data_IF_272595915494
#
_entry.id   IF_272595915494
#
_cell.length_a   1.000
_cell.length_b   1.000
_cell.length_c   1.000
_cell.angle_alpha   90.00
_cell.angle_beta   90.00
_cell.angle_gamma   90.00
#
_symmetry.space_group_name_H-M   'P 1'
#
loop_
_entity.id
_entity.type
_entity.pdbx_description
1 polymer ?
#
# COMPACT_ATOMS: atom_id res chain seq x y z
N UNK A 1 -22.21 -29.75 -11.27
CA UNK A 1 -22.07 -27.97 -11.33
C UNK A 1 -21.97 -27.22 -10.24
N UNK A 2 -20.86 -26.29 -10.54
CA UNK A 2 -19.98 -25.26 -10.04
C UNK A 2 -20.64 -24.45 -9.22
N UNK A 3 -20.55 -24.66 -7.57
CA UNK A 3 -20.27 -23.14 -7.15
C UNK A 3 -19.08 -22.66 -7.22
N UNK A 4 -18.27 -22.37 -7.50
CA UNK A 4 -17.29 -21.01 -7.59
C UNK A 4 -17.92 -19.90 -6.50
N UNK A 5 -17.20 -19.45 -5.18
CA UNK A 5 -17.34 -19.14 -4.16
C UNK A 5 -16.73 -17.58 -5.05
N UNK A 6 -17.44 -16.78 -5.77
CA UNK A 6 -17.70 -15.68 -5.74
C UNK A 6 -17.08 -14.65 -4.72
N UNK A 7 -15.58 -14.29 -4.46
CA UNK A 7 -15.46 -13.42 -3.61
C UNK A 7 -15.92 -12.38 -3.51
N UNK A 8 -16.87 -11.63 -2.98
CA UNK A 8 -17.66 -10.23 -2.98
C UNK A 8 -16.25 -9.35 -2.41
N UNK A 9 -15.82 -8.62 -3.30
CA UNK A 9 -14.85 -7.41 -3.39
C UNK A 9 -15.42 -6.80 -1.79
N UNK A 10 -14.39 -6.65 -1.03
CA UNK A 10 -14.69 -6.03 0.30
C UNK A 10 -15.22 -4.81 -0.41
N UNK A 11 -16.60 -4.31 0.09
CA UNK A 11 -17.17 -3.36 0.31
C UNK A 11 -16.88 -2.31 1.37
N UNK A 12 -15.75 -0.76 0.76
CA UNK A 12 -15.49 -0.36 2.11
C UNK A 12 -16.63 0.49 2.20
N UNK A 13 -18.22 -0.13 2.59
CA UNK A 13 -19.42 1.11 3.04
C UNK A 13 -17.94 1.51 4.66
N UNK A 14 -18.17 2.73 4.46
CA UNK A 14 -18.24 3.64 5.97
C UNK A 14 -18.45 5.33 4.60
N UNK A 15 -19.76 5.17 4.38
CA UNK A 15 -20.54 6.77 4.23
C UNK A 15 -20.63 7.63 5.40
N UNK A 16 -19.90 8.89 4.68
CA UNK A 16 -20.09 10.16 5.23
C UNK A 16 -20.03 10.79 7.11
N UNK A 17 -19.35 10.06 7.23
CA UNK A 17 -19.22 10.12 8.68
C UNK A 17 -17.83 10.94 9.19
N UNK A 18 -17.09 11.39 8.56
CA UNK A 18 -15.96 11.45 8.91
C UNK A 18 -14.70 12.87 7.90
N UNK A 19 -15.21 13.93 8.05
CA UNK A 19 -14.84 15.20 6.91
C UNK A 19 -13.29 15.50 7.93
N UNK A 20 -13.01 14.71 8.88
CA UNK A 20 -11.48 15.47 9.78
C UNK A 20 -10.62 13.62 10.04
N UNK A 21 -9.60 14.04 9.41
CA UNK A 21 -8.55 12.60 9.56
C UNK A 21 -8.47 12.98 11.17
N UNK A 22 -8.45 11.67 11.66
CA UNK A 22 -8.81 11.01 12.84
C UNK A 22 -7.57 10.10 13.02
N UNK A 23 -6.81 10.66 14.11
CA UNK A 23 -5.53 9.79 14.51
C UNK A 23 -5.29 8.54 15.04
N UNK A 24 -6.16 7.40 14.67
CA UNK A 24 -6.22 5.96 15.27
C UNK A 24 -5.09 5.39 14.83
N UNK A 25 -3.75 4.79 15.88
CA UNK A 25 -2.97 3.85 15.25
C UNK A 25 -3.52 3.03 14.28
N UNK A 26 -2.96 2.24 13.28
CA UNK A 26 -3.49 0.95 12.80
C UNK A 26 -3.09 0.14 13.31
N UNK A 27 -4.18 -1.19 13.23
CA UNK A 27 -4.05 -2.85 13.97
C UNK A 27 -2.65 -2.70 13.70
N UNK A 28 -2.49 -3.52 12.20
CA UNK A 28 -1.43 -4.31 11.57
C UNK A 28 -0.23 -3.12 11.23
N UNK A 29 0.58 -2.44 12.31
CA UNK A 29 1.51 -1.70 12.34
C UNK A 29 2.93 -2.59 12.04
N UNK A 30 3.35 -2.07 10.49
CA UNK A 30 4.57 -2.50 10.84
C UNK A 30 5.83 -1.64 11.30
N UNK A 31 6.73 -2.43 11.01
CA UNK A 31 7.93 -1.85 12.32
C UNK A 31 9.17 -0.86 11.55
N UNK A 32 9.39 -0.21 12.21
CA UNK A 32 10.01 1.44 11.48
C UNK A 32 11.59 0.50 11.04
N UNK A 33 11.88 -0.38 11.03
CA UNK A 33 12.86 -0.53 10.18
C UNK A 33 12.19 -1.15 8.70
N UNK A 34 11.35 -1.00 8.48
CA UNK A 34 10.89 -1.28 6.66
C UNK A 34 10.70 0.21 6.56
N UNK A 35 11.23 1.47 6.95
CA UNK A 35 11.17 2.57 6.69
C UNK A 35 13.05 2.70 6.01
N UNK A 36 13.49 2.89 4.79
CA UNK A 36 14.58 2.76 3.66
C UNK A 36 14.33 3.61 2.77
N UNK A 37 15.51 4.25 2.21
CA UNK A 37 15.95 5.12 1.05
C UNK A 37 16.59 3.95 -0.28
N UNK A 38 15.95 3.95 -1.08
CA UNK A 38 16.54 3.09 -2.33
C UNK A 38 16.67 3.78 -3.51
N UNK A 39 17.77 4.04 -3.85
CA UNK A 39 17.79 4.52 -5.20
C UNK A 39 16.91 6.00 -5.62
N UNK A 40 17.15 6.93 -4.25
CA UNK A 40 16.33 8.28 -4.35
C UNK A 40 14.95 8.16 -3.45
N UNK A 41 14.13 6.76 -4.00
CA UNK A 41 12.96 6.04 -3.22
C UNK A 41 12.72 6.32 -1.98
N UNK A 42 12.12 6.69 -1.21
CA UNK A 42 11.75 6.59 -0.04
C UNK A 42 10.56 5.91 0.47
N UNK A 43 10.65 4.76 1.26
CA UNK A 43 9.90 3.78 1.94
C UNK A 43 9.51 4.52 3.40
N UNK A 44 8.01 4.62 3.85
CA UNK A 44 7.41 5.26 4.96
C UNK A 44 6.14 4.49 5.01
N UNK A 45 6.64 3.62 6.18
CA UNK A 45 5.53 3.08 6.86
C UNK A 45 4.64 4.18 7.75
N UNK A 46 3.13 3.79 7.48
CA UNK A 46 2.22 4.88 8.10
C UNK A 46 1.78 3.44 9.11
N UNK A 47 1.02 4.70 10.54
CA UNK A 47 1.03 4.23 11.39
C UNK A 47 -0.15 4.58 12.17
N UNK A 48 -1.12 5.44 11.34
CA UNK A 48 -2.77 6.11 11.80
C UNK A 48 -3.23 6.03 10.61
N UNK A 49 -4.51 6.42 11.26
CA UNK A 49 -5.17 6.56 10.04
C UNK A 49 -5.69 8.29 9.46
N UNK A 50 -4.69 8.77 10.26
CA UNK A 50 -4.76 10.35 9.58
C UNK A 50 -3.87 10.25 8.45
N UNK A 51 -2.52 9.25 8.34
CA UNK A 51 -1.26 9.78 7.79
C UNK A 51 -1.50 8.70 6.45
N UNK A 52 -3.05 7.43 6.42
CA UNK A 52 -3.44 6.95 5.19
C UNK A 52 -4.48 7.95 4.95
N UNK A 53 -4.85 8.74 5.89
CA UNK A 53 -5.88 9.54 4.92
C UNK A 53 -4.90 10.81 3.98
N UNK A 54 -4.11 11.40 4.31
CA UNK A 54 -3.33 12.35 3.71
C UNK A 54 -2.44 11.64 2.65
N UNK A 55 -1.92 10.56 2.55
CA UNK A 55 -1.34 9.61 1.83
C UNK A 55 -2.21 9.22 0.69
N UNK A 56 -3.93 9.10 0.91
CA UNK A 56 -4.66 8.78 -0.30
C UNK A 56 -5.32 9.77 -1.32
N UNK A 57 -5.36 11.41 0.08
CA UNK A 57 -5.59 12.31 -0.59
C UNK A 57 -4.78 13.06 -1.55
N UNK A 58 -3.40 12.44 -1.61
CA UNK A 58 -1.93 12.64 -2.28
C UNK A 58 -1.87 11.99 -3.52
N UNK A 59 -2.12 10.64 -3.30
CA UNK A 59 -2.45 9.60 -4.42
C UNK A 59 -2.94 9.11 -5.50
N UNK A 60 -4.28 10.37 -4.73
CA UNK A 60 -5.47 10.24 -5.17
C UNK A 60 -5.89 8.51 -5.16
N UNK A 61 -6.16 8.34 -4.42
CA UNK A 61 -6.22 6.66 -3.81
C UNK A 61 -6.99 6.00 -2.85
N UNK A 62 -7.68 4.87 -2.86
CA UNK A 62 -8.58 4.08 -2.01
C UNK A 62 -7.83 3.94 -0.62
N UNK A 63 -6.73 4.37 -0.64
CA UNK A 63 -6.14 4.87 1.30
C UNK A 63 -6.85 5.56 1.82
N UNK A 64 -7.81 6.81 1.12
CA UNK A 64 -8.31 8.12 1.68
C UNK A 64 -9.54 7.68 2.14
N UNK A 65 -10.25 6.30 2.42
CA UNK A 65 -11.42 5.52 2.70
C UNK A 65 -11.04 4.68 3.55
N UNK A 66 -9.96 4.28 4.00
CA UNK A 66 -9.54 2.86 5.15
C UNK A 66 -9.63 3.48 6.15
N UNK A 67 -10.48 3.14 6.76
CA UNK A 67 -10.84 3.34 8.10
C UNK A 67 -9.77 2.64 9.48
N UNK A 68 -10.50 1.11 8.68
CA UNK A 68 -10.00 0.18 9.62
C UNK A 68 -8.76 -0.75 8.36
N UNK A 69 -7.46 -0.03 8.66
CA UNK A 69 -6.76 -0.70 7.85
C UNK A 69 -6.05 -1.97 8.54
N UNK A 70 -6.51 -2.97 8.23
CA UNK A 70 -6.24 -4.34 8.77
C UNK A 70 -4.83 -4.85 8.17
N UNK A 71 -3.97 -4.18 7.59
CA UNK A 71 -2.95 -4.39 6.55
C UNK A 71 -2.04 -3.02 7.30
N UNK A 72 -0.74 -3.36 6.83
CA UNK A 72 0.18 -2.15 7.43
C UNK A 72 0.48 -1.74 5.76
N UNK A 73 0.44 -0.42 6.05
CA UNK A 73 0.76 0.59 4.67
C UNK A 73 2.17 1.51 4.74
N UNK A 74 2.58 0.87 3.18
CA UNK A 74 4.47 1.83 3.27
C UNK A 74 3.80 2.39 1.55
N UNK A 75 4.45 3.66 2.19
CA UNK A 75 3.79 4.52 1.05
C UNK A 75 5.49 5.00 0.52
N UNK A 76 5.50 5.24 -1.17
CA UNK A 76 6.70 5.14 -1.64
C UNK A 76 6.69 6.92 -1.95
N UNK A 77 8.18 7.49 -1.72
CA UNK A 77 8.52 9.30 -2.47
C UNK A 77 9.35 8.78 -2.57
N UNK A 78 9.49 10.10 -4.30
CA UNK A 78 10.37 10.50 -4.64
C UNK A 78 10.50 11.47 -4.83
N UNK A 79 11.58 12.36 -4.81
CA UNK A 79 12.06 14.39 -4.95
C UNK A 79 10.48 14.59 -3.94
N UNK A 80 10.37 14.25 -2.14
CA UNK A 80 9.53 14.65 -1.34
C UNK A 80 7.97 14.40 -2.06
N UNK A 81 7.63 13.96 -3.24
CA UNK A 81 6.07 13.93 -3.68
C UNK A 81 5.41 12.20 -3.48
N UNK A 82 4.85 11.73 -3.16
CA UNK A 82 4.38 10.70 -2.67
C UNK A 82 3.41 10.10 -4.58
N UNK A 83 4.26 8.63 -4.58
CA UNK A 83 4.04 8.42 -6.49
C UNK A 83 3.86 7.24 -6.31
N UNK A 84 3.64 6.05 -5.10
CA UNK A 84 2.99 4.64 -4.77
C UNK A 84 2.61 4.71 -3.43
N UNK A 85 1.90 3.52 -3.26
CA UNK A 85 1.13 2.69 -1.80
C UNK A 85 1.44 1.66 -2.15
N UNK A 86 2.12 1.15 -1.02
CA UNK A 86 2.30 -0.91 -0.88
C UNK A 86 0.96 -0.94 0.41
N UNK A 87 0.82 -2.18 0.03
CA UNK A 87 -0.28 -3.15 1.42
C UNK A 87 0.19 -4.11 1.71
N UNK A 88 1.04 -4.10 2.88
CA UNK A 88 1.42 -5.39 3.52
C UNK A 88 0.59 -6.11 4.39
N UNK A 89 0.25 -7.45 4.17
CA UNK A 89 -0.36 -8.03 5.20
C UNK A 89 0.59 -9.25 5.51
N UNK A 90 0.45 -9.61 6.85
CA UNK A 90 1.21 -11.35 7.20
C UNK A 90 2.73 -10.85 6.30
N UNK A 91 3.63 -10.23 6.36
CA UNK A 91 4.70 -10.44 5.63
C UNK A 91 4.63 -10.25 4.36
N UNK A 92 3.50 -10.39 3.51
CA UNK A 92 3.10 -10.69 2.29
C UNK A 92 3.08 -8.95 1.27
N UNK A 93 3.20 -8.58 0.53
CA UNK A 93 3.05 -7.50 -0.19
C UNK A 93 1.34 -8.22 -0.72
N UNK A 94 0.02 -7.37 -0.44
CA UNK A 94 -0.98 -7.53 -1.19
C UNK A 94 -1.22 -7.36 -2.14
N UNK A 95 -0.96 -5.96 -2.28
CA UNK A 95 -1.07 -4.48 -3.55
C UNK A 95 -0.14 -4.08 -3.46
N UNK A 96 -0.12 -3.00 -4.77
CA UNK A 96 0.69 -2.21 -4.54
C UNK A 96 0.49 -1.51 -5.90
N UNK A 97 -0.10 0.49 -5.55
CA UNK A 97 -0.39 1.16 -6.16
C UNK A 97 -0.03 2.42 -6.77
N UNK A 98 0.27 2.95 -8.05
CA UNK A 98 0.40 4.20 -8.13
C UNK A 98 -0.35 5.27 -7.83
N UNK A 99 -0.25 6.38 -7.91
CA UNK A 99 -1.00 7.63 -8.68
C UNK A 99 -2.56 7.05 -9.17
N UNK A 100 -3.99 7.35 -8.50
CA UNK A 100 -4.85 7.29 -9.41
C UNK A 100 -5.57 6.02 -9.51
N UNK A 101 -4.83 5.07 -8.20
CA UNK A 101 -4.78 3.87 -8.22
C UNK A 101 -4.96 2.79 -9.42
N UNK A 102 -3.70 3.69 -10.25
CA UNK A 102 -2.91 2.90 -11.63
C UNK A 102 -2.05 1.52 -10.83
N UNK A 103 -1.86 0.53 -11.36
CA UNK A 103 -1.21 -0.91 -11.14
C UNK A 103 0.34 -0.23 -11.63
N UNK A 104 1.24 -0.95 -10.87
CA UNK A 104 2.66 -0.84 -11.19
C UNK A 104 3.12 -2.11 -12.27
N UNK A 105 3.16 -1.50 -13.37
CA UNK A 105 3.74 -2.37 -14.62
C UNK A 105 4.82 -3.22 -14.75
N UNK A 106 4.85 -4.25 -14.95
CA UNK A 106 5.87 -4.85 -15.27
C UNK A 106 7.34 -4.50 -15.51
N UNK A 107 7.38 -3.14 -16.75
CA UNK A 107 8.55 -2.35 -17.21
C UNK A 107 8.67 -0.86 -15.89
N UNK A 108 8.24 -0.79 -15.43
CA UNK A 108 7.65 0.23 -14.63
C UNK A 108 9.26 0.07 -13.67
N UNK A 109 10.60 1.17 -13.34
CA UNK A 109 11.48 1.07 -12.57
C UNK A 109 11.40 0.96 -11.63
N UNK A 110 10.12 1.15 -11.09
CA UNK A 110 9.55 1.29 -9.58
C UNK A 110 9.39 -0.16 -9.13
N UNK A 111 8.85 -1.09 -10.02
CA UNK A 111 8.75 -2.40 -9.55
C UNK A 111 10.68 -3.13 -9.15
N UNK A 112 11.20 -3.12 -9.78
CA UNK A 112 13.01 -3.45 -9.44
C UNK A 112 13.07 -2.91 -7.70
N UNK A 113 13.05 -1.53 -7.89
CA UNK A 113 12.78 -0.97 -6.41
C UNK A 113 12.22 -1.10 -5.46
N UNK A 114 11.09 -1.88 -5.37
CA UNK A 114 10.51 -2.96 -4.50
C UNK A 114 10.37 -3.30 -4.07
N UNK A 115 11.10 -4.49 -5.45
CA UNK A 115 11.40 -6.38 -4.74
C UNK A 115 12.73 -5.82 -3.69
N UNK A 116 13.91 -5.20 -4.46
CA UNK A 116 14.98 -4.73 -3.77
C UNK A 116 14.13 -4.77 -2.34
N UNK A 117 13.18 -3.53 -1.68
CA UNK A 117 13.13 -3.48 -0.80
C UNK A 117 12.26 -4.19 -0.12
N UNK A 118 11.55 -4.96 -0.80
CA UNK A 118 10.64 -6.28 -0.03
C UNK A 118 11.87 -7.57 0.28
N UNK A 119 12.84 -7.31 -0.70
CA UNK A 119 14.17 -8.57 -0.33
C UNK A 119 14.48 -8.17 1.58
N UNK A 120 14.91 -6.70 0.96
CA UNK A 120 15.38 -6.12 2.49
C UNK A 120 15.05 -6.19 3.84
N UNK A 121 13.55 -6.13 3.62
CA UNK A 121 12.45 -6.31 4.83
C UNK A 121 12.22 -7.76 5.08
N UNK A 122 12.60 -8.69 4.28
CA UNK A 122 11.85 -10.50 4.46
C UNK A 122 10.01 -9.92 4.13
N UNK A 123 10.00 -9.60 3.19
CA UNK A 123 8.22 -9.14 2.82
C UNK A 123 8.62 -9.69 1.63
N UNK A 124 7.54 -10.84 1.38
CA UNK A 124 7.33 -11.51 0.27
C UNK A 124 6.58 -10.28 -1.05
N UNK A 125 7.22 -10.68 -1.87
CA UNK A 125 6.88 -9.63 -3.26
C UNK A 125 6.08 -10.40 -4.09
N UNK A 126 5.08 -10.44 -4.74
CA UNK A 126 4.35 -11.42 -5.99
C UNK A 126 4.72 -10.58 -7.15
N UNK A 127 5.62 -9.54 -7.12
CA UNK A 127 6.04 -9.16 -8.34
C UNK A 127 7.90 -9.91 -8.56
N UNK A 128 8.20 -10.97 -7.91
CA UNK A 128 9.43 -11.66 -8.18
C UNK A 128 8.87 -12.78 -8.49
N UNK A 129 7.28 -13.43 -9.12
CA UNK A 129 7.81 -14.22 -10.10
C UNK A 129 6.87 -13.55 -11.32
N UNK A 130 7.04 -13.77 -12.61
CA UNK A 130 6.81 -12.82 -13.65
C UNK A 130 5.12 -13.36 -14.31
N UNK A 131 4.43 -13.40 -13.67
CA UNK A 131 3.43 -14.54 -14.02
C UNK A 131 1.71 -13.23 -14.00
N UNK A 132 2.18 -12.15 -14.86
CA UNK A 132 0.96 -11.50 -15.38
C UNK A 132 1.29 -11.20 -16.66
N UNK A 133 0.85 -12.13 -17.41
CA UNK A 133 0.46 -11.96 -18.97
C UNK A 133 -1.23 -11.63 -18.95
#
# INVERSE_FOLDING_TARGET
MSEQKKWKKGFCFFNDMISTPYSLPLIHRLSSNVNATIRGYQFIALNNTAECYHAGEALHNCLQSWGDCDSGVVVIKHHRKFIASIEVFNHVIVQARLIGNHRINKHDGLREIIIEWSKSNNIKCPFDKDEYE
#
